data_IF_650648542946
#
_entry.id   IF_650648542946
#
_cell.length_a   1.000
_cell.length_b   1.000
_cell.length_c   1.000
_cell.angle_alpha   90.00
_cell.angle_beta   90.00
_cell.angle_gamma   90.00
#
_symmetry.space_group_name_H-M   'P 1'
#
loop_
_entity.id
_entity.type
_entity.pdbx_description
1 polymer ?
#
# COMPACT_ATOMS: atom_id res chain seq x y z
N UNK A 1 -46.46 40.74 32.47
CA UNK A 1 -45.30 40.66 33.20
C UNK A 1 -45.55 39.78 34.26
N UNK A 2 -44.85 38.39 33.77
CA UNK A 2 -45.06 36.92 34.30
C UNK A 2 -43.43 36.63 34.85
N UNK A 3 -42.47 37.01 36.23
CA UNK A 3 -41.15 36.64 36.31
C UNK A 3 -40.93 35.24 36.60
N UNK A 4 -39.72 34.66 36.62
CA UNK A 4 -38.17 34.07 37.41
C UNK A 4 -38.93 32.95 37.93
N UNK A 5 -38.75 32.00 37.61
CA UNK A 5 -38.04 30.73 38.36
C UNK A 5 -37.52 29.25 37.43
N UNK A 6 -36.50 29.03 36.60
CA UNK A 6 -36.38 27.53 36.53
C UNK A 6 -34.85 28.00 35.94
N UNK A 7 -34.09 27.67 36.08
CA UNK A 7 -32.65 27.65 35.83
C UNK A 7 -31.81 26.86 36.78
N UNK A 8 -32.03 25.46 36.17
CA UNK A 8 -31.24 24.19 37.02
C UNK A 8 -31.05 23.33 35.87
N UNK A 9 -30.10 22.78 35.34
CA UNK A 9 -28.86 22.06 34.84
C UNK A 9 -29.77 20.77 34.75
N UNK A 10 -30.13 20.49 33.41
CA UNK A 10 -29.95 19.03 32.50
C UNK A 10 -28.64 19.31 32.15
N UNK A 11 -27.68 19.43 32.47
CA UNK A 11 -26.28 18.69 32.28
C UNK A 11 -26.39 17.00 32.09
N UNK A 12 -25.95 16.25 31.40
CA UNK A 12 -25.49 14.88 31.52
C UNK A 12 -26.45 13.95 30.72
N UNK A 13 -25.98 13.50 29.18
CA UNK A 13 -26.24 12.58 28.62
C UNK A 13 -25.03 12.72 27.21
N UNK A 14 -24.58 13.32 27.12
CA UNK A 14 -23.37 13.03 26.44
C UNK A 14 -22.75 12.32 26.67
N UNK A 15 -23.39 11.15 26.27
CA UNK A 15 -22.19 9.67 26.05
C UNK A 15 -20.61 9.68 25.44
N UNK A 16 -19.90 10.40 26.01
CA UNK A 16 -18.72 10.22 25.65
C UNK A 16 -18.25 8.81 25.18
N UNK A 17 -18.95 8.14 23.63
CA UNK A 17 -18.50 7.32 23.15
C UNK A 17 -16.71 7.81 23.20
N UNK A 18 -15.95 7.26 23.90
CA UNK A 18 -14.96 7.44 23.74
C UNK A 18 -14.06 6.11 23.45
N UNK A 19 -14.77 5.62 22.10
CA UNK A 19 -14.41 4.72 21.39
C UNK A 19 -12.47 4.95 21.58
N UNK A 20 -11.98 4.37 21.92
CA UNK A 20 -10.61 4.02 21.78
C UNK A 20 -10.23 3.25 20.18
N UNK A 21 -9.37 4.25 19.46
CA UNK A 21 -9.70 3.93 18.02
C UNK A 21 -8.34 3.36 18.16
N UNK A 22 -8.68 1.85 18.19
CA UNK A 22 -7.29 0.64 18.20
C UNK A 22 -6.39 1.63 17.41
N UNK A 23 -5.24 1.55 17.55
CA UNK A 23 -4.22 2.21 16.63
C UNK A 23 -3.69 0.66 15.39
N UNK A 24 -4.22 1.06 14.35
CA UNK A 24 -4.35 -0.24 12.81
C UNK A 24 -2.32 -0.60 13.08
N UNK A 25 -2.39 -1.76 13.31
CA UNK A 25 -1.03 -2.72 13.65
C UNK A 25 -0.22 -2.46 11.83
N UNK A 26 0.85 -2.05 12.70
CA UNK A 26 2.15 -2.19 11.10
C UNK A 26 1.45 -3.37 10.57
N UNK A 27 1.55 -4.61 11.07
CA UNK A 27 1.04 -5.25 9.60
C UNK A 27 -0.09 -5.42 9.36
N UNK A 28 -1.35 -5.11 10.13
CA UNK A 28 -2.24 -4.64 8.96
C UNK A 28 -2.76 -3.66 8.25
N UNK A 29 -1.76 -2.57 8.77
CA UNK A 29 -1.44 -1.56 7.42
C UNK A 29 -0.42 -2.17 6.14
N UNK A 30 0.30 -2.58 6.61
CA UNK A 30 1.25 -3.26 5.00
C UNK A 30 0.53 -4.35 4.39
N UNK A 31 -0.44 -5.09 5.22
CA UNK A 31 -1.44 -5.95 4.48
C UNK A 31 -2.11 -5.69 3.41
N UNK A 32 -2.91 -4.25 3.79
CA UNK A 32 -3.87 -3.62 3.23
C UNK A 32 -3.24 -2.97 2.13
N UNK A 33 -2.08 -2.20 2.13
CA UNK A 33 -0.77 -1.68 0.93
C UNK A 33 -0.74 -2.88 -0.12
N UNK A 34 -0.43 -3.89 0.42
CA UNK A 34 0.22 -5.44 -0.29
C UNK A 34 -1.12 -5.45 -1.02
N UNK A 35 -2.11 -5.78 -0.64
CA UNK A 35 -3.28 -5.87 -1.58
C UNK A 35 -3.46 -4.96 -2.51
N UNK A 36 -3.44 -3.82 -2.33
CA UNK A 36 -3.66 -2.32 -3.43
C UNK A 36 -2.87 -3.40 -4.36
N UNK A 37 -1.44 -2.78 -4.01
CA UNK A 37 0.15 -3.03 -4.84
C UNK A 37 -0.22 -4.61 -5.68
N UNK A 38 -1.05 -5.38 -4.63
CA UNK A 38 -1.04 -6.99 -5.36
C UNK A 38 -2.31 -6.79 -6.71
N UNK A 39 -3.60 -5.63 -6.69
CA UNK A 39 -3.97 -5.43 -7.54
C UNK A 39 -3.75 -4.59 -8.55
N UNK A 40 -3.14 -3.33 -8.35
CA UNK A 40 -2.54 -2.87 -9.30
C UNK A 40 -1.58 -3.45 -10.14
N UNK A 41 -0.63 -5.06 -10.02
CA UNK A 41 0.56 -5.54 -10.35
C UNK A 41 -1.19 -6.50 -11.41
N UNK A 42 -1.43 -7.53 -10.88
CA UNK A 42 -1.77 -8.48 -11.00
C UNK A 42 -3.59 -8.01 -11.96
N UNK A 43 -4.05 -7.09 -11.61
CA UNK A 43 -5.50 -6.97 -12.21
C UNK A 43 -5.01 -5.64 -13.70
N UNK A 44 -4.14 -4.31 -13.39
CA UNK A 44 -4.13 -3.35 -14.00
C UNK A 44 -2.93 -3.48 -14.82
N UNK A 45 -1.69 -3.80 -14.54
CA UNK A 45 -0.71 -4.21 -15.34
C UNK A 45 -0.68 -5.24 -15.70
N UNK A 46 -0.88 -6.33 -15.30
CA UNK A 46 -0.89 -7.77 -16.18
C UNK A 46 -2.32 -7.76 -17.45
N UNK A 47 -3.14 -6.59 -17.19
CA UNK A 47 -4.57 -7.32 -18.56
C UNK A 47 -4.42 -5.86 -19.08
N UNK A 48 -3.98 -4.63 -19.09
CA UNK A 48 -3.79 -3.50 -19.64
C UNK A 48 -3.18 -4.13 -21.24
N UNK A 49 -3.88 -3.30 -21.87
CA UNK A 49 -3.00 -3.33 -23.75
C UNK A 49 -2.92 -2.05 -23.86
N UNK A 50 -1.77 -1.16 -22.98
CA UNK A 50 -0.50 -0.43 -23.59
C UNK A 50 -0.23 -0.47 -22.52
N UNK A 51 1.15 -0.61 -22.81
CA UNK A 51 2.43 -0.69 -22.57
C UNK A 51 2.53 0.44 -21.33
N UNK A 52 2.73 1.77 -21.62
CA UNK A 52 2.91 2.93 -20.64
C UNK A 52 1.76 2.93 -19.99
N UNK A 53 0.73 2.50 -19.63
CA UNK A 53 -0.63 2.68 -18.72
C UNK A 53 0.13 0.91 -17.58
N UNK A 54 0.82 0.16 -18.64
CA UNK A 54 0.90 -1.26 -17.48
C UNK A 54 2.28 -0.77 -16.73
N UNK A 55 3.16 -0.37 -17.53
CA UNK A 55 4.20 0.28 -16.34
C UNK A 55 3.46 1.57 -15.54
N UNK A 56 3.19 2.36 -15.62
CA UNK A 56 1.73 3.32 -15.08
C UNK A 56 1.51 2.86 -13.68
N UNK A 57 1.20 1.66 -14.04
CA UNK A 57 0.27 0.51 -12.72
C UNK A 57 1.55 -0.10 -12.21
N UNK A 58 2.93 -0.44 -12.66
CA UNK A 58 3.67 -0.87 -11.99
C UNK A 58 4.51 -0.03 -11.14
N UNK A 59 4.41 0.99 -11.16
CA UNK A 59 4.84 2.45 -10.90
C UNK A 59 3.93 2.86 -9.66
N UNK A 60 2.82 2.47 -9.76
CA UNK A 60 1.84 2.50 -8.16
C UNK A 60 2.01 1.44 -7.49
N UNK A 61 2.32 0.43 -7.82
CA UNK A 61 3.01 -0.89 -7.21
C UNK A 61 4.48 -0.37 -6.19
N UNK A 62 5.56 0.25 -7.20
CA UNK A 62 6.67 0.75 -6.37
C UNK A 62 6.50 1.78 -5.23
N UNK A 63 5.15 3.12 -5.81
CA UNK A 63 4.80 3.57 -4.85
C UNK A 63 3.84 3.08 -3.50
N UNK A 64 3.26 2.26 -3.51
CA UNK A 64 3.13 1.65 -2.23
C UNK A 64 4.22 0.41 -1.43
N UNK A 65 4.93 0.22 -2.24
CA UNK A 65 6.12 -0.48 -1.80
C UNK A 65 6.79 0.21 -1.16
N UNK A 66 7.43 1.71 -1.33
CA UNK A 66 8.81 2.73 -1.05
C UNK A 66 7.89 3.70 0.13
N UNK A 67 6.87 4.28 -0.26
CA UNK A 67 6.20 5.37 0.09
C UNK A 67 6.56 6.47 0.03
N UNK A 68 6.00 7.55 0.43
CA UNK A 68 6.29 9.03 -0.52
C UNK A 68 7.82 9.33 -0.03
N UNK A 69 8.74 8.78 0.80
CA UNK A 69 10.15 8.75 1.36
C UNK A 69 11.30 7.53 0.42
N UNK A 70 10.27 6.97 -0.35
CA UNK A 70 10.90 5.91 -1.42
C UNK A 70 11.94 6.76 -2.71
N UNK A 71 13.03 5.72 -2.59
CA UNK A 71 13.97 6.70 -3.87
C UNK A 71 13.15 6.74 -5.24
N UNK A 72 12.60 5.57 -5.32
CA UNK A 72 12.16 5.18 -6.71
C UNK A 72 9.95 5.53 -6.89
N UNK A 73 10.12 6.25 -5.61
CA UNK A 73 8.64 6.82 -5.65
C UNK A 73 8.51 7.84 -6.79
N UNK A 74 7.07 8.24 -7.12
CA UNK A 74 6.85 9.18 -8.25
C UNK A 74 5.74 9.62 -7.86
N UNK A 75 5.65 11.27 -7.71
CA UNK A 75 3.98 12.07 -6.88
C UNK A 75 3.15 11.76 -8.38
N UNK A 76 4.36 12.18 -9.07
CA UNK A 76 3.10 12.85 -10.49
C UNK A 76 2.19 12.37 -10.89
N UNK A 77 2.44 10.48 -10.51
CA UNK A 77 1.27 9.39 -10.85
C UNK A 77 0.51 8.92 -10.57
N UNK A 78 0.71 9.05 -8.86
CA UNK A 78 -0.38 9.36 -7.95
C UNK A 78 -0.03 8.13 -6.77
N UNK A 79 -0.66 8.36 -5.61
CA UNK A 79 -0.29 7.12 -4.40
C UNK A 79 -1.62 6.42 -4.15
N UNK A 80 -1.43 5.59 -4.65
CA UNK A 80 -3.27 4.43 -4.63
C UNK A 80 -3.00 4.16 -2.83
N UNK A 81 -1.61 3.79 -2.42
CA UNK A 81 -1.95 3.22 -0.85
C UNK A 81 -1.64 4.81 0.16
N UNK A 82 -1.73 6.14 -0.04
CA UNK A 82 -2.44 7.13 0.83
C UNK A 82 -3.22 6.92 1.61
N UNK A 83 -2.72 6.96 3.02
CA UNK A 83 -3.27 6.98 4.07
C UNK A 83 -3.42 5.49 4.42
N UNK A 84 -3.26 4.32 3.94
CA UNK A 84 -3.02 3.20 4.27
C UNK A 84 -1.86 2.75 5.07
N UNK A 85 -0.82 3.40 5.15
CA UNK A 85 0.15 3.43 5.95
C UNK A 85 1.59 3.90 5.59
N UNK A 86 2.55 3.82 5.79
CA UNK A 86 3.87 5.01 5.58
C UNK A 86 4.79 4.01 4.61
N UNK A 87 4.26 2.88 3.70
CA UNK A 87 5.04 2.36 2.46
C UNK A 87 5.20 0.71 2.93
N UNK A 88 4.74 0.14 2.25
CA UNK A 88 5.38 -1.73 2.45
C UNK A 88 6.09 -1.93 3.44
N UNK A 89 7.83 -1.22 2.71
CA UNK A 89 8.67 -2.03 3.35
C UNK A 89 9.26 -1.41 4.60
N UNK A 90 8.65 0.05 5.17
CA UNK A 90 8.35 0.49 6.75
C UNK A 90 7.28 -0.05 7.19
N UNK A 91 5.99 -0.29 7.29
CA UNK A 91 5.40 -0.96 8.28
C UNK A 91 5.69 -2.73 8.24
N UNK A 92 6.45 -3.07 7.05
CA UNK A 92 6.65 -4.36 7.31
C UNK A 92 8.11 -4.55 8.40
N UNK A 93 8.77 -3.42 8.45
CA UNK A 93 9.94 -3.34 9.17
C UNK A 93 9.49 -3.51 10.81
N UNK A 94 8.19 -2.36 10.88
CA UNK A 94 7.71 -2.19 12.36
C UNK A 94 7.67 -2.98 13.07
N UNK A 95 6.56 -4.16 11.53
CA UNK A 95 5.77 -4.91 12.22
C UNK A 95 7.09 -6.86 12.46
N UNK A 96 8.13 -6.51 12.22
CA UNK A 96 9.35 -7.75 12.04
C UNK A 96 9.54 -7.10 13.55
N UNK A 97 9.43 -5.84 13.87
CA UNK A 97 10.25 -5.24 15.53
C UNK A 97 9.51 -5.64 16.41
N UNK A 98 7.97 -5.07 15.57
CA UNK A 98 7.04 -5.64 17.08
C UNK A 98 6.76 -7.46 17.13
N UNK A 99 7.17 -8.05 16.46
CA UNK A 99 7.15 -9.58 16.40
C UNK A 99 6.11 -10.14 16.14
N UNK A 100 5.39 -9.82 15.16
CA UNK A 100 3.96 -9.93 14.17
C UNK A 100 4.50 -11.42 13.46
N UNK A 101 3.34 -12.20 13.71
CA UNK A 101 3.79 -13.53 12.95
C UNK A 101 3.69 -13.04 11.18
N UNK A 102 4.76 -14.08 10.84
CA UNK A 102 4.66 -13.64 9.68
C UNK A 102 5.40 -12.83 8.85
N UNK A 103 5.80 -11.48 9.40
CA UNK A 103 6.25 -10.58 9.13
C UNK A 103 7.29 -10.24 8.08
N UNK A 104 8.32 -11.03 8.69
CA UNK A 104 9.56 -11.46 8.18
C UNK A 104 9.70 -12.42 7.04
N UNK A 105 8.27 -13.22 6.72
CA UNK A 105 8.40 -13.91 5.48
C UNK A 105 7.75 -13.14 4.28
N UNK A 106 6.82 -12.42 4.78
CA UNK A 106 6.40 -10.48 4.36
C UNK A 106 7.30 -9.70 3.52
N UNK A 107 7.85 -9.49 4.68
CA UNK A 107 8.96 -8.53 4.10
C UNK A 107 9.72 -8.76 2.68
N UNK A 108 10.40 -10.05 2.93
CA UNK A 108 11.50 -11.09 2.27
C UNK A 108 10.61 -11.01 0.38
N UNK A 109 8.82 -11.68 0.73
CA UNK A 109 8.66 -11.61 -0.50
C UNK A 109 8.13 -10.51 -0.89
N UNK A 110 7.66 -8.89 -0.26
CA UNK A 110 7.91 -7.55 -0.50
C UNK A 110 9.12 -7.06 -1.04
N UNK A 111 10.00 -7.46 -0.84
CA UNK A 111 11.23 -6.74 -1.11
C UNK A 111 11.90 -7.97 -2.48
N UNK A 112 11.80 -8.80 -2.77
CA UNK A 112 11.44 -9.07 -4.33
C UNK A 112 10.73 -8.93 -5.31
N UNK A 113 9.43 -8.39 -4.95
CA UNK A 113 8.43 -7.97 -5.62
C UNK A 113 8.92 -6.64 -5.89
N UNK A 114 9.82 -5.86 -4.60
CA UNK A 114 10.15 -4.47 -4.86
C UNK A 114 11.69 -4.51 -6.36
N UNK A 115 12.16 -5.53 -6.10
CA UNK A 115 13.32 -5.28 -6.79
C UNK A 115 13.03 -5.75 -8.14
N UNK A 116 12.07 -6.93 -8.43
CA UNK A 116 11.42 -7.09 -9.72
C UNK A 116 10.80 -5.78 -10.33
N UNK A 117 10.12 -4.93 -9.80
CA UNK A 117 9.76 -3.50 -9.89
C UNK A 117 10.64 -2.30 -10.52
N UNK A 118 11.47 -2.46 -9.75
CA UNK A 118 12.70 -1.44 -9.87
C UNK A 118 13.20 -1.81 -11.26
N UNK A 119 13.65 -3.10 -11.26
CA UNK A 119 14.26 -3.77 -12.65
C UNK A 119 13.50 -3.41 -13.86
N UNK A 120 12.11 -3.53 -13.85
CA UNK A 120 10.84 -3.28 -14.90
C UNK A 120 11.02 -1.84 -14.87
N UNK A 121 11.02 -0.49 -14.19
CA UNK A 121 10.91 0.46 -14.11
C UNK A 121 12.34 1.30 -14.44
N UNK A 122 13.52 0.09 -14.31
CA UNK A 122 14.80 0.50 -14.34
C UNK A 122 14.79 0.93 -16.29
N UNK A 123 14.22 -0.04 -16.89
CA UNK A 123 14.18 -0.16 -18.35
C UNK A 123 13.96 0.66 -18.99
N UNK A 124 12.69 1.66 -18.52
CA UNK A 124 12.06 2.33 -19.22
C UNK A 124 12.56 3.80 -18.97
N UNK A 125 12.98 4.10 -18.19
CA UNK A 125 14.42 5.22 -17.67
C UNK A 125 15.40 4.98 -18.76
N UNK A 126 15.95 3.94 -18.36
CA UNK A 126 17.56 4.22 -19.38
C UNK A 126 17.27 4.77 -20.99
N UNK A 127 16.33 4.77 -21.68
CA UNK A 127 15.71 4.57 -23.18
C UNK A 127 15.51 3.11 -23.66
N UNK A 128 15.59 2.28 -23.21
CA UNK A 128 15.60 0.88 -23.60
C UNK A 128 13.71 0.01 -22.61
N UNK A 129 13.03 1.70 -23.04
CA UNK A 129 11.24 1.21 -22.22
C UNK A 129 10.47 0.16 -23.24
N UNK A 130 10.24 -0.91 -22.59
CA UNK A 130 9.27 -1.55 -23.09
C UNK A 130 8.01 -1.14 -24.27
N UNK A 131 8.37 -1.23 -25.92
CA UNK A 131 7.19 -0.55 -25.96
C UNK A 131 5.85 -1.43 -26.54
N UNK A 132 6.48 -3.22 -26.07
CA UNK A 132 5.38 -4.04 -25.99
C UNK A 132 4.47 -4.38 -24.94
N UNK A 133 3.45 -4.47 -24.61
CA UNK A 133 2.65 -5.24 -23.32
C UNK A 133 2.80 -6.57 -23.10
N UNK A 134 3.26 -6.97 -24.11
CA UNK A 134 3.80 -8.48 -24.37
C UNK A 134 4.77 -8.95 -23.22
N UNK A 135 5.81 -7.56 -23.15
CA UNK A 135 7.43 -7.83 -22.63
C UNK A 135 7.02 -7.39 -21.24
N UNK A 136 6.17 -6.84 -20.67
CA UNK A 136 5.59 -6.28 -19.57
C UNK A 136 4.72 -7.16 -18.73
N UNK A 137 3.86 -7.94 -19.19
CA UNK A 137 2.72 -8.59 -18.47
C UNK A 137 3.08 -9.88 -17.79
N UNK A 138 4.52 -10.26 -18.08
CA UNK A 138 5.14 -11.43 -17.43
C UNK A 138 5.60 -11.46 -16.42
N UNK A 139 6.03 -9.92 -16.68
CA UNK A 139 7.05 -9.74 -14.96
C UNK A 139 5.44 -8.87 -14.24
N UNK A 140 4.53 -8.13 -14.53
CA UNK A 140 3.50 -7.91 -13.95
C UNK A 140 2.63 -9.09 -12.79
N UNK A 141 2.78 -10.65 -13.49
CA UNK A 141 2.16 -11.15 -13.40
C UNK A 141 3.14 -12.28 -11.88
N UNK A 142 4.45 -12.07 -12.38
CA UNK A 142 5.32 -12.85 -11.22
C UNK A 142 5.48 -11.33 -10.48
N UNK A 143 5.55 -10.14 -10.26
CA UNK A 143 5.67 -9.29 -9.52
C UNK A 143 4.44 -9.32 -8.23
N UNK A 144 2.83 -9.97 -8.99
CA UNK A 144 1.96 -10.02 -8.28
C UNK A 144 1.23 -11.00 -7.70
N UNK A 145 2.98 -12.45 -7.79
CA UNK A 145 2.85 -13.34 -7.36
C UNK A 145 3.23 -13.50 -6.18
N UNK A 146 4.85 -12.49 -5.97
CA UNK A 146 5.19 -12.19 -4.94
C UNK A 146 4.37 -11.28 -3.99
N UNK A 147 3.54 -10.76 -4.25
CA UNK A 147 2.96 -9.40 -3.56
C UNK A 147 2.01 -10.44 -2.87
N UNK A 148 1.07 -11.56 -3.31
CA UNK A 148 0.05 -12.58 -3.16
C UNK A 148 1.42 -13.67 -1.98
N UNK A 149 1.99 -13.88 -2.08
CA UNK A 149 3.16 -14.35 -1.01
C UNK A 149 3.04 -13.70 0.48
N UNK A 150 3.57 -12.63 -0.16
CA UNK A 150 3.51 -11.25 1.18
C UNK A 150 2.26 -11.11 1.75
N UNK A 151 1.33 -11.06 1.23
CA UNK A 151 -0.14 -11.01 1.55
C UNK A 151 -0.48 -12.17 2.63
N UNK A 152 -0.35 -13.21 1.85
CA UNK A 152 -0.76 -14.59 2.91
C UNK A 152 0.30 -15.07 4.12
N UNK A 153 1.44 -14.24 3.87
CA UNK A 153 2.53 -14.62 5.13
C UNK A 153 2.12 -13.89 6.49
N UNK A 154 1.07 -12.61 6.28
CA UNK A 154 0.53 -12.00 7.39
C UNK A 154 -0.46 -12.48 7.55
N UNK A 155 -0.90 -13.58 8.99
CA UNK A 155 -2.28 -13.72 8.87
C UNK A 155 -2.56 -13.49 10.64
#
# INVERSE_FOLDING_TARGET
>A
MRGLVAGVIVLALIAFVTGAATAESSADAAKKQLQTAMFHAGELAQRGNVAATSLMHLQHVMNCLEGPRGKNFRPAVGNPCQGQGNGVMIDLQAAVESGATGAVKAARYARVAHDMTANVLGYAKGGSAFTEVDAIQPWAKQIAAQLKLAVDALK
#
